data_IF_072000353052
#
_entry.id   IF_072000353052
#
_cell.length_a   1.000
_cell.length_b   1.000
_cell.length_c   1.000
_cell.angle_alpha   90.00
_cell.angle_beta   90.00
_cell.angle_gamma   90.00
#
_symmetry.space_group_name_H-M   'P 1'
#
loop_
_entity.id
_entity.type
_entity.pdbx_description
1 polymer ?
#
# COMPACT_ATOMS: atom_id res chain seq x y z
N UNK A 1 18.93 11.12 -2.71
CA UNK A 1 18.20 10.13 -2.08
C UNK A 1 16.76 10.68 -1.31
N UNK A 2 17.60 10.36 0.20
CA UNK A 2 17.36 11.18 1.49
C UNK A 2 16.54 12.62 1.09
N UNK A 3 16.46 13.56 0.17
CA UNK A 3 15.93 14.66 -0.23
C UNK A 3 14.92 14.63 -1.01
N UNK A 4 14.54 13.95 -1.77
CA UNK A 4 13.95 13.48 -2.83
C UNK A 4 12.37 12.55 -1.61
N UNK A 5 12.92 12.22 -1.16
CA UNK A 5 11.81 11.32 0.06
C UNK A 5 11.15 12.75 0.61
N UNK A 6 11.71 12.84 1.10
CA UNK A 6 11.47 14.28 1.97
C UNK A 6 10.27 15.14 1.56
N UNK A 7 11.27 15.68 -0.23
CA UNK A 7 9.93 16.27 -1.06
C UNK A 7 8.70 15.78 -0.96
N UNK A 8 8.63 14.69 -1.48
CA UNK A 8 7.69 13.39 -1.50
C UNK A 8 6.52 13.56 -0.49
N UNK A 9 7.81 13.36 0.60
CA UNK A 9 6.89 12.68 2.19
C UNK A 9 6.17 14.54 2.56
N UNK A 10 6.63 15.68 2.62
CA UNK A 10 6.07 16.97 2.43
C UNK A 10 4.64 17.25 1.23
N UNK A 11 4.81 16.75 0.32
CA UNK A 11 4.20 17.01 -1.05
C UNK A 11 2.93 16.16 -0.45
N UNK A 12 3.09 14.77 -0.18
CA UNK A 12 1.91 14.12 0.84
C UNK A 12 1.23 14.41 2.11
N UNK A 13 2.14 14.95 2.69
CA UNK A 13 1.02 15.97 3.99
C UNK A 13 0.08 16.97 3.53
N UNK A 14 0.78 17.97 2.22
CA UNK A 14 0.19 19.20 2.16
C UNK A 14 -1.11 18.41 1.35
N UNK A 15 -0.88 17.33 0.01
CA UNK A 15 -2.27 16.73 -0.45
C UNK A 15 -3.00 16.15 0.61
N UNK A 16 -2.58 15.35 1.39
CA UNK A 16 -3.64 14.93 2.58
C UNK A 16 -4.64 16.31 3.36
N UNK A 17 -4.04 16.98 3.91
CA UNK A 17 -4.68 18.26 4.28
C UNK A 17 -5.41 19.11 3.59
N UNK A 18 -5.18 19.14 2.10
CA UNK A 18 -6.20 19.65 1.01
C UNK A 18 -7.47 18.87 0.99
N UNK A 19 -7.01 17.62 0.70
CA UNK A 19 -8.28 16.42 0.78
C UNK A 19 -8.98 16.55 1.78
N UNK A 20 -9.01 16.66 3.38
CA UNK A 20 -9.10 16.92 4.66
C UNK A 20 -10.10 18.14 4.37
N UNK A 21 -9.74 19.02 4.54
CA UNK A 21 -10.02 20.20 3.87
C UNK A 21 -11.15 20.67 3.18
N UNK A 22 -11.09 20.05 1.51
CA UNK A 22 -11.65 19.48 0.60
C UNK A 22 -13.09 18.92 0.76
N UNK A 23 -12.87 17.60 1.75
CA UNK A 23 -14.04 16.56 2.39
C UNK A 23 -14.86 17.09 3.39
N UNK A 24 -14.08 18.09 4.31
CA UNK A 24 -15.07 18.60 4.91
C UNK A 24 -16.32 19.92 4.65
N UNK A 25 -16.04 20.28 3.29
CA UNK A 25 -16.51 21.10 2.66
C UNK A 25 -17.75 20.63 1.65
N UNK A 26 -17.62 18.88 1.68
CA UNK A 26 -18.94 17.91 0.73
C UNK A 26 -18.62 18.43 -0.53
N UNK A 27 -17.28 18.95 -0.95
CA UNK A 27 -17.02 19.05 -3.13
C UNK A 27 -16.61 18.12 -3.56
N UNK A 28 -15.84 17.08 -2.87
CA UNK A 28 -15.28 16.10 -3.54
C UNK A 28 -16.96 15.23 -3.47
N UNK A 29 -18.06 15.29 -2.62
CA UNK A 29 -19.16 14.56 -2.88
C UNK A 29 -20.23 14.42 -3.37
N UNK A 30 -20.26 15.71 -4.02
CA UNK A 30 -21.27 16.21 -5.21
C UNK A 30 -20.91 15.52 -6.38
N UNK A 31 -19.91 14.44 -6.82
CA UNK A 31 -20.12 13.80 -7.50
C UNK A 31 -21.24 13.13 -7.94
N UNK A 32 -22.07 12.84 -8.42
CA UNK A 32 -23.50 12.66 -7.95
C UNK A 32 -23.65 11.16 -8.59
N UNK A 33 -23.04 10.44 -9.16
CA UNK A 33 -22.96 9.42 -9.55
C UNK A 33 -22.05 8.28 -8.98
N UNK A 34 -22.61 7.28 -8.30
CA UNK A 34 -21.97 6.32 -7.46
C UNK A 34 -20.97 5.40 -8.40
N UNK A 35 -21.68 5.23 -9.91
CA UNK A 35 -20.81 4.64 -10.74
C UNK A 35 -19.48 5.19 -11.61
N UNK A 36 -19.76 6.66 -11.86
CA UNK A 36 -18.71 7.53 -12.42
C UNK A 36 -17.54 7.51 -11.37
N UNK A 37 -17.67 7.78 -10.16
CA UNK A 37 -17.03 7.92 -9.24
C UNK A 37 -16.16 6.90 -9.08
N UNK A 38 -16.59 4.98 -9.16
CA UNK A 38 -15.86 4.18 -8.80
C UNK A 38 -15.23 3.58 -10.05
N UNK A 39 -15.54 4.23 -11.34
CA UNK A 39 -15.01 4.07 -12.74
C UNK A 39 -13.79 4.93 -12.64
N UNK A 40 -14.18 6.34 -11.89
CA UNK A 40 -12.59 7.15 -12.13
C UNK A 40 -11.39 6.23 -10.61
N UNK A 41 -12.12 5.84 -9.71
CA UNK A 41 -11.19 5.52 -8.84
C UNK A 41 -10.58 4.27 -9.04
N UNK A 42 -11.44 2.88 -9.97
CA UNK A 42 -10.78 2.13 -10.64
C UNK A 42 -9.86 2.73 -11.89
N UNK A 43 -10.06 3.29 -12.80
CA UNK A 43 -9.27 3.97 -13.67
C UNK A 43 -8.09 4.52 -13.00
N UNK A 44 -7.55 4.84 -11.90
CA UNK A 44 -6.49 5.94 -11.07
C UNK A 44 -5.75 4.58 -10.90
N UNK A 45 -6.36 3.85 -9.81
CA UNK A 45 -5.96 2.43 -9.29
C UNK A 45 -5.05 1.58 -10.07
N UNK A 46 -5.69 1.52 -11.13
CA UNK A 46 -5.36 0.54 -12.70
C UNK A 46 -3.85 1.07 -13.45
N UNK A 47 -4.50 2.71 -13.44
CA UNK A 47 -3.40 3.40 -14.53
C UNK A 47 -2.10 3.29 -13.21
N UNK A 48 -1.99 3.16 -11.99
CA UNK A 48 -0.99 3.45 -11.07
C UNK A 48 -0.33 1.98 -11.06
N UNK A 49 -1.29 0.87 -11.00
CA UNK A 49 -1.02 -0.43 -10.86
C UNK A 49 -0.53 -1.12 -11.52
N UNK A 50 -1.00 -0.79 -13.03
CA UNK A 50 0.20 -1.20 -14.19
C UNK A 50 1.22 -0.68 -14.44
N UNK A 51 1.18 0.57 -13.94
CA UNK A 51 3.12 1.08 -14.09
C UNK A 51 3.36 0.06 -12.93
N UNK A 52 3.20 0.49 -12.13
CA UNK A 52 4.16 -0.86 -10.85
C UNK A 52 4.10 -2.56 -11.60
N UNK A 53 3.36 -2.84 -11.91
CA UNK A 53 3.31 -4.17 -12.17
C UNK A 53 3.89 -4.27 -13.60
N UNK A 54 4.52 -3.10 -14.28
CA UNK A 54 5.07 -2.99 -15.30
C UNK A 54 6.84 -2.98 -15.19
N UNK A 55 6.89 -2.44 -13.94
CA UNK A 55 8.22 -2.24 -13.51
C UNK A 55 8.71 -3.88 -12.83
N UNK A 56 8.08 -4.38 -12.54
CA UNK A 56 8.62 -5.78 -12.27
C UNK A 56 9.39 -6.81 -13.73
N UNK A 57 8.75 -6.65 -14.73
CA UNK A 57 8.96 -7.04 -15.61
C UNK A 57 10.29 -6.35 -16.46
N UNK A 58 10.92 -5.27 -16.10
CA UNK A 58 12.20 -4.21 -16.19
C UNK A 58 13.56 -4.89 -15.05
N UNK A 59 12.51 -4.89 -13.99
CA UNK A 59 13.53 -5.77 -12.73
C UNK A 59 14.30 -7.16 -12.65
N UNK A 60 13.12 -8.07 -13.35
CA UNK A 60 13.42 -9.19 -13.89
C UNK A 60 14.61 -9.01 -15.22
N UNK A 61 14.37 -8.59 -15.82
CA UNK A 61 15.00 -8.17 -17.09
C UNK A 61 16.30 -7.53 -17.00
N UNK A 62 16.53 -6.53 -15.75
CA UNK A 62 18.07 -6.43 -15.44
C UNK A 62 18.77 -6.84 -13.77
N UNK A 63 17.84 -7.91 -13.30
CA UNK A 63 18.53 -8.52 -12.64
C UNK A 63 19.59 -9.95 -13.08
N UNK A 64 19.35 -10.02 -14.27
CA UNK A 64 19.88 -11.32 -14.95
C UNK A 64 20.56 -10.74 -15.85
N UNK A 65 21.96 -11.40 -16.64
CA UNK A 65 22.95 -11.24 -17.98
C UNK A 65 22.44 -12.22 -18.86
N UNK A 66 21.69 -13.21 -18.59
CA UNK A 66 21.78 -14.54 -20.00
C UNK A 66 20.35 -14.20 -20.56
N UNK A 67 20.12 -14.72 -21.50
CA UNK A 67 18.45 -14.18 -21.85
C UNK A 67 17.74 -15.46 -21.23
N UNK A 68 18.40 -16.62 -21.48
CA UNK A 68 17.99 -18.09 -20.98
C UNK A 68 17.61 -17.55 -19.70
N UNK A 69 18.53 -17.22 -18.49
CA UNK A 69 17.61 -16.96 -17.05
C UNK A 69 17.04 -15.89 -17.19
N UNK A 70 16.51 -14.87 -17.97
CA UNK A 70 15.73 -13.47 -17.66
C UNK A 70 14.26 -14.65 -18.33
N UNK A 71 14.33 -15.10 -19.16
CA UNK A 71 13.35 -16.06 -19.98
C UNK A 71 12.40 -16.92 -18.70
N UNK A 72 13.46 -17.69 -17.97
CA UNK A 72 12.93 -19.05 -17.11
C UNK A 72 12.48 -17.60 -15.81
N UNK A 73 13.37 -16.80 -15.69
CA UNK A 73 12.17 -16.06 -14.14
C UNK A 73 11.37 -15.34 -14.63
N UNK A 74 10.97 -14.83 -15.81
CA UNK A 74 10.17 -14.52 -16.25
C UNK A 74 8.64 -15.55 -16.26
N UNK A 75 8.87 -16.38 -16.95
CA UNK A 75 8.08 -17.34 -16.36
C UNK A 75 7.72 -18.09 -14.88
N UNK A 76 8.67 -18.10 -14.44
CA UNK A 76 8.21 -18.45 -12.94
C UNK A 76 7.30 -17.17 -12.39
N UNK A 77 7.87 -15.95 -12.41
CA UNK A 77 6.93 -14.81 -12.35
C UNK A 77 5.30 -15.22 -12.95
N UNK A 78 5.48 -15.84 -14.07
CA UNK A 78 4.08 -15.54 -14.30
C UNK A 78 3.24 -16.68 -13.56
N UNK A 79 4.08 -17.89 -13.92
CA UNK A 79 3.03 -19.00 -13.03
C UNK A 79 3.06 -18.90 -11.64
N UNK A 80 3.51 -18.05 -10.67
CA UNK A 80 2.98 -17.75 -9.54
C UNK A 80 1.93 -16.39 -9.64
N UNK A 81 1.99 -16.13 -10.86
CA UNK A 81 0.24 -14.92 -11.04
C UNK A 81 -0.48 -15.75 -11.64
N UNK A 82 -0.40 -16.38 -12.24
CA UNK A 82 -1.37 -17.74 -12.98
C UNK A 82 -1.84 -18.67 -11.76
N UNK A 83 -0.72 -19.20 -10.76
CA UNK A 83 -1.37 -19.94 -9.20
C UNK A 83 -2.32 -19.30 -8.10
N UNK A 84 -1.85 -17.96 -8.39
CA UNK A 84 -2.47 -17.05 -7.55
C UNK A 84 -3.98 -17.06 -8.23
N UNK A 85 -4.17 -16.81 -9.13
CA UNK A 85 -5.00 -16.63 -9.59
C UNK A 85 -6.39 -17.90 -10.07
N UNK A 86 -5.43 -19.10 -10.22
CA UNK A 86 -6.68 -20.55 -9.84
C UNK A 86 -6.32 -20.79 -8.34
N UNK A 87 -5.72 -20.66 -8.02
CA UNK A 87 -6.17 -20.46 -6.01
C UNK A 87 -7.22 -19.24 -5.89
N UNK A 88 -7.53 -18.41 -5.98
CA UNK A 88 -8.82 -17.63 -5.90
C UNK A 88 -10.12 -17.97 -6.42
N UNK A 89 -9.71 -18.51 -7.72
CA UNK A 89 -11.20 -19.05 -8.22
C UNK A 89 -11.42 -20.25 -7.34
N UNK A 90 -11.05 -21.38 -7.28
CA UNK A 90 -10.92 -21.78 -6.26
C UNK A 90 -11.39 -22.47 -4.56
N UNK A 91 -10.67 -21.23 -3.86
CA UNK A 91 -10.96 -20.59 -2.80
C UNK A 91 -10.97 -19.06 -2.70
N UNK A 92 -11.58 -18.47 -2.36
CA UNK A 92 -12.09 -17.02 -2.67
C UNK A 92 -11.11 -16.55 -1.30
N UNK A 93 -11.88 -17.16 -0.47
CA UNK A 93 -11.34 -16.53 1.02
C UNK A 93 -9.61 -17.17 1.34
N UNK A 94 -9.59 -17.87 1.31
CA UNK A 94 -7.98 -18.20 0.94
C UNK A 94 -7.18 -17.46 0.00
N UNK A 95 -7.72 -16.97 -0.90
CA UNK A 95 -7.22 -16.00 -1.88
C UNK A 95 -7.10 -14.96 -1.28
N UNK A 96 -7.84 -14.11 -0.51
CA UNK A 96 -8.01 -13.04 0.25
C UNK A 96 -7.40 -12.89 1.21
N UNK A 97 -7.23 -13.83 2.29
CA UNK A 97 -6.13 -13.76 3.17
C UNK A 97 -4.62 -13.91 2.67
N UNK A 98 -4.08 -14.75 1.61
CA UNK A 98 -3.00 -14.86 1.12
C UNK A 98 -2.62 -13.13 0.28
N UNK A 99 -3.57 -12.58 -0.16
CA UNK A 99 -3.47 -10.85 -0.84
C UNK A 99 -3.47 -10.09 0.29
N UNK A 100 -4.10 -10.40 1.49
CA UNK A 100 -3.60 -9.39 2.51
C UNK A 100 -2.58 -9.45 3.30
N UNK A 101 -1.95 -11.06 3.44
CA UNK A 101 -0.62 -11.06 4.19
C UNK A 101 0.43 -10.80 2.91
N UNK A 102 0.61 -10.61 1.17
CA UNK A 102 1.46 -10.15 0.66
C UNK A 102 1.39 -8.75 0.78
N UNK A 103 0.37 -8.00 0.74
CA UNK A 103 -0.10 -6.37 0.94
C UNK A 103 0.59 -5.80 2.01
N UNK A 104 0.12 -6.65 3.37
CA UNK A 104 1.28 -6.61 4.97
C UNK A 104 2.40 -6.40 4.28
N UNK A 105 3.57 -7.35 3.54
CA UNK A 105 4.93 -7.61 3.74
C UNK A 105 5.30 -6.64 2.77
N UNK A 106 4.58 -6.41 1.26
CA UNK A 106 5.00 -5.28 0.62
C UNK A 106 4.85 -3.93 0.72
N UNK A 107 3.62 -3.67 1.28
CA UNK A 107 4.09 -2.23 1.41
C UNK A 107 4.85 -2.01 3.27
N UNK A 108 5.24 -3.24 3.82
CA UNK A 108 6.38 -3.00 5.19
C UNK A 108 7.39 -2.71 4.39
N UNK A 109 7.67 -3.56 3.25
CA UNK A 109 9.29 -3.46 3.07
C UNK A 109 9.51 -2.25 1.83
N UNK A 110 8.86 -2.25 0.75
CA UNK A 110 8.55 -1.21 -0.18
C UNK A 110 7.92 0.44 0.42
N UNK A 111 7.43 0.54 1.58
CA UNK A 111 7.19 1.99 1.77
C UNK A 111 8.50 2.25 2.68
N UNK A 112 9.10 1.76 3.69
CA UNK A 112 10.66 1.99 4.86
C UNK A 112 11.55 1.69 3.83
N UNK A 113 11.28 1.25 2.67
CA UNK A 113 13.13 0.74 2.06
C UNK A 113 13.85 2.11 2.47
N UNK A 114 13.44 3.27 2.47
CA UNK A 114 14.35 4.50 2.45
C UNK A 114 14.87 4.15 3.66
N UNK A 115 14.38 4.08 4.77
CA UNK A 115 14.91 3.67 5.89
C UNK A 115 16.40 2.52 6.14
N UNK A 116 17.55 2.82 6.20
CA UNK A 116 17.96 2.07 6.11
C UNK A 116 18.44 1.26 7.80
N UNK A 117 18.52 -0.25 7.96
CA UNK A 117 18.23 -0.85 9.31
C UNK A 117 17.14 -0.96 10.18
N UNK A 118 16.21 -0.93 9.43
CA UNK A 118 14.60 -0.70 9.93
C UNK A 118 14.33 -2.08 10.61
N UNK A 119 14.00 -2.26 11.65
CA UNK A 119 14.03 -3.53 11.86
C UNK A 119 12.12 -4.45 11.09
N UNK A 120 12.44 -6.03 11.41
CA UNK A 120 11.44 -6.56 10.60
C UNK A 120 9.90 -6.29 11.18
N UNK A 121 9.85 -6.04 12.98
CA UNK A 121 8.57 -5.79 13.53
C UNK A 121 8.18 -4.34 12.90
N UNK A 122 9.12 -3.28 13.03
CA UNK A 122 8.06 -1.88 12.43
C UNK A 122 7.73 -1.78 10.66
N UNK A 123 8.46 -2.62 10.05
CA UNK A 123 8.20 -3.30 8.78
C UNK A 123 6.67 -3.86 8.45
N UNK A 124 6.58 -5.00 9.29
CA UNK A 124 5.38 -5.83 9.61
C UNK A 124 4.07 -4.99 9.95
N UNK A 125 4.64 -4.27 11.35
CA UNK A 125 3.54 -3.11 11.45
C UNK A 125 3.01 -2.20 11.08
N UNK A 126 4.08 -1.53 10.08
CA UNK A 126 3.61 -0.91 9.33
C UNK A 126 2.19 -1.20 8.13
N UNK A 127 2.78 -2.27 7.63
CA UNK A 127 2.57 -3.17 6.28
C UNK A 127 0.95 -3.12 7.07
N UNK A 128 0.88 -4.03 8.00
CA UNK A 128 -0.64 -4.29 8.65
C UNK A 128 -1.11 -3.20 8.78
N UNK A 129 -0.83 -1.60 9.28
CA UNK A 129 -1.74 -1.23 9.27
C UNK A 129 -1.75 -0.58 8.08
N UNK A 130 -1.32 -0.36 7.32
CA UNK A 130 -1.46 0.47 5.83
C UNK A 130 -2.35 -0.62 5.15
N UNK A 131 -2.58 -1.97 5.10
CA UNK A 131 -3.53 -2.85 4.73
C UNK A 131 -4.78 -2.95 5.60
N UNK A 132 -5.22 -2.78 6.41
CA UNK A 132 -5.89 -3.20 7.23
C UNK A 132 -6.67 -1.87 8.20
N UNK A 133 -6.18 -0.64 7.57
CA UNK A 133 -6.69 1.00 8.65
C UNK A 133 -7.84 1.22 8.36
N UNK A 134 -8.67 0.69 7.03
CA UNK A 134 -10.01 1.34 6.96
C UNK A 134 -10.71 0.19 7.98
N UNK A 135 -10.34 -0.77 8.16
CA UNK A 135 -11.28 -1.89 9.34
C UNK A 135 -11.69 -0.88 10.32
N UNK A 136 -11.15 -0.14 10.79
CA UNK A 136 -11.43 0.72 12.46
C UNK A 136 -12.54 1.82 12.04
N UNK A 137 -12.33 2.27 10.75
CA UNK A 137 -13.03 3.78 11.02
C UNK A 137 -14.31 2.84 9.82
N UNK A 138 -14.17 1.89 9.29
CA UNK A 138 -15.12 1.44 7.80
C UNK A 138 -15.55 0.37 7.87
N UNK A 139 -15.85 -0.30 9.00
CA UNK A 139 -16.04 -1.78 9.10
C UNK A 139 -16.92 -2.82 8.24
N UNK A 140 -18.36 -1.72 8.05
CA UNK A 140 -19.70 -2.49 7.29
C UNK A 140 -18.99 -2.38 6.03
N UNK A 141 -18.55 -1.43 5.99
CA UNK A 141 -18.03 -0.97 3.97
C UNK A 141 -16.98 -2.06 4.05
N UNK A 142 -16.10 -2.01 4.39
CA UNK A 142 -15.21 -3.30 4.24
C UNK A 142 -15.27 -4.46 4.39
N UNK A 143 -16.41 -5.00 5.42
CA UNK A 143 -17.33 -6.15 5.30
C UNK A 143 -18.07 -6.19 3.92
N UNK A 144 -18.82 -5.33 3.62
CA UNK A 144 -19.40 -5.36 1.99
C UNK A 144 -18.33 -5.78 1.27
N UNK A 145 -17.16 -5.19 1.17
CA UNK A 145 -16.28 -5.49 0.13
C UNK A 145 -15.27 -6.74 -0.08
N UNK A 146 -15.64 -7.71 1.40
CA UNK A 146 -14.86 -9.11 1.41
C UNK A 146 -15.59 -9.75 1.12
N UNK A 147 -17.03 -9.31 1.28
CA UNK A 147 -17.85 -10.41 1.53
C UNK A 147 -18.42 -10.21 -0.25
N UNK A 148 -18.20 -9.34 -0.63
CA UNK A 148 -18.18 -9.54 -2.57
C UNK A 148 -17.03 -9.90 -2.88
N UNK A 149 -15.84 -9.86 -2.50
CA UNK A 149 -14.32 -10.44 -3.17
C UNK A 149 -14.57 -11.78 -2.99
N UNK A 150 -14.72 -12.33 -1.81
CA UNK A 150 -15.19 -14.24 -1.28
C UNK A 150 -16.41 -14.78 -1.78
N UNK A 151 -16.94 -13.93 -2.41
CA UNK A 151 -18.75 -14.74 -2.67
C UNK A 151 -19.38 -14.81 -1.28
N UNK A 152 -19.23 -15.11 -0.64
CA UNK A 152 -19.74 -15.83 1.16
C UNK A 152 -20.15 -14.21 2.04
N UNK A 153 -21.06 -14.08 2.80
CA UNK A 153 -20.94 -13.29 4.13
C UNK A 153 -20.17 -13.96 5.53
N UNK A 154 -18.63 -13.29 5.58
CA UNK A 154 -18.07 -13.05 6.37
C UNK A 154 -18.23 -12.71 8.09
N UNK A 155 -18.43 -13.99 8.87
CA UNK A 155 -17.95 -13.66 10.18
C UNK A 155 -18.29 -12.30 11.07
N UNK A 156 -18.89 -11.35 11.41
CA UNK A 156 -18.61 -9.98 12.14
C UNK A 156 -17.27 -10.05 13.61
N UNK A 157 -17.60 -11.47 13.91
CA UNK A 157 -16.22 -11.58 14.81
C UNK A 157 -14.90 -11.61 14.11
N UNK A 158 -14.59 -12.27 12.87
CA UNK A 158 -13.38 -11.38 12.17
C UNK A 158 -13.13 -10.73 11.72
N UNK A 159 -13.90 -9.59 11.94
CA UNK A 159 -13.79 -7.67 11.52
C UNK A 159 -13.71 -7.56 13.16
N UNK A 160 -14.02 -7.64 13.89
CA UNK A 160 -13.39 -7.36 15.54
C UNK A 160 -12.05 -7.79 15.41
N UNK A 161 -11.52 -8.89 15.15
CA UNK A 161 -10.66 -9.73 15.30
C UNK A 161 -9.43 -8.36 14.87
N UNK A 162 -10.14 -8.42 13.11
CA UNK A 162 -9.11 -7.63 12.48
C UNK A 162 -8.77 -6.21 13.07
N UNK A 163 -10.05 -5.48 13.97
CA UNK A 163 -9.54 -4.79 14.01
C UNK A 163 -8.94 -4.17 15.23
N UNK A 164 -9.18 -5.86 15.91
CA UNK A 164 -8.25 -5.81 17.08
C UNK A 164 -6.79 -5.57 17.02
N UNK A 165 -6.43 -6.44 16.10
CA UNK A 165 -5.22 -6.65 15.52
C UNK A 165 -4.21 -5.39 14.77
N UNK A 166 -5.48 -4.69 14.22
CA UNK A 166 -5.02 -3.22 13.44
C UNK A 166 -4.43 -2.61 15.00
N UNK A 167 -5.34 -2.11 15.51
CA UNK A 167 -4.89 -1.46 16.85
C UNK A 167 -4.01 -1.91 17.50
N UNK A 168 -3.49 -3.08 17.58
CA UNK A 168 -2.02 -3.59 18.17
C UNK A 168 -1.33 -3.37 17.40
N UNK A 169 -1.23 -3.55 15.88
CA UNK A 169 0.12 -3.07 15.10
C UNK A 169 0.27 -1.41 15.21
N UNK A 170 -0.62 -0.92 14.82
CA UNK A 170 -0.30 0.34 15.69
C UNK A 170 0.01 1.02 16.09
N UNK A 171 -0.26 0.18 17.70
CA UNK A 171 0.59 0.63 19.03
C UNK A 171 1.70 -0.10 18.69
N UNK A 172 1.89 -0.89 17.87
CA UNK A 172 3.63 -1.69 17.81
C UNK A 172 4.21 -0.48 17.08
N UNK A 173 3.49 -0.44 16.31
CA UNK A 173 4.70 0.42 14.67
C UNK A 173 5.02 1.73 15.71
N UNK A 174 4.24 2.53 16.45
CA UNK A 174 4.33 4.10 17.02
C UNK A 174 5.42 3.55 18.38
N UNK A 175 5.48 2.35 19.38
CA UNK A 175 6.08 2.13 20.19
C UNK A 175 7.32 1.93 20.06
N UNK A 176 7.74 1.26 18.44
CA UNK A 176 8.66 0.33 17.82
C UNK A 176 9.74 1.27 17.46
N UNK A 177 8.66 2.14 16.85
CA UNK A 177 9.82 3.66 15.85
C UNK A 177 9.88 4.33 17.27
N UNK A 178 9.17 4.53 18.02
CA UNK A 178 9.63 5.47 19.50
C UNK A 178 11.00 5.06 19.88
N UNK A 179 10.97 3.58 20.44
CA UNK A 179 12.10 3.03 20.95
C UNK A 179 13.61 2.94 19.88
N UNK A 180 13.09 2.90 18.76
CA UNK A 180 13.95 2.79 18.11
C UNK A 180 15.62 4.09 17.71
N UNK A 181 17.04 3.19 18.05
CA UNK A 181 18.08 3.90 18.19
C UNK A 181 18.83 4.31 16.60
N UNK A 182 18.52 3.50 15.69
CA UNK A 182 18.58 3.52 14.31
C UNK A 182 18.01 4.76 13.16
N UNK A 183 16.80 4.61 14.29
CA UNK A 183 15.90 5.76 13.23
C UNK A 183 16.22 6.91 13.84
N UNK A 184 17.31 8.16 12.44
CA UNK A 184 17.47 9.25 12.46
C UNK A 184 16.02 10.33 13.65
N UNK A 185 15.90 11.24 14.69
CA UNK A 185 15.37 12.03 15.29
C UNK A 185 14.28 12.55 14.28
N UNK A 186 15.01 13.04 13.13
CA UNK A 186 14.81 13.89 12.05
C UNK A 186 13.67 12.94 11.08
N UNK A 187 13.86 11.46 10.98
CA UNK A 187 13.19 10.67 10.04
C UNK A 187 12.09 9.65 11.01
N UNK A 188 12.09 10.00 12.20
CA UNK A 188 10.90 9.84 13.32
C UNK A 188 9.66 10.59 13.44
N UNK A 189 10.22 11.89 13.02
CA UNK A 189 9.03 12.77 13.27
C UNK A 189 8.45 13.09 11.99
N UNK A 190 9.14 12.88 10.41
CA UNK A 190 8.35 12.73 9.25
C UNK A 190 7.68 10.64 8.79
N UNK A 191 8.06 10.45 9.50
CA UNK A 191 7.75 9.04 9.82
C UNK A 191 6.51 8.87 10.82
N UNK A 192 6.43 9.33 12.01
CA UNK A 192 5.19 9.78 12.82
C UNK A 192 3.91 10.71 11.82
N UNK A 193 4.66 11.91 11.38
CA UNK A 193 3.66 13.27 10.52
C UNK A 193 2.98 12.24 9.54
N UNK A 194 3.20 11.20 8.96
CA UNK A 194 3.08 10.37 7.52
C UNK A 194 2.41 9.66 8.33
N UNK A 195 2.46 8.67 8.91
CA UNK A 195 1.65 8.06 9.33
C UNK A 195 0.23 8.61 10.45
N UNK A 196 0.35 9.67 10.72
CA UNK A 196 -0.77 10.00 11.90
C UNK A 196 -1.73 10.68 10.78
N UNK A 197 -1.00 11.33 9.71
CA UNK A 197 -1.87 11.80 8.37
C UNK A 197 -2.59 10.51 7.72
N UNK A 198 -2.40 9.71 7.03
CA UNK A 198 -2.93 8.79 6.78
C UNK A 198 -3.75 8.15 7.38
N UNK A 199 -3.72 8.19 8.65
CA UNK A 199 -4.50 7.35 9.98
C UNK A 199 -5.88 8.86 10.05
N UNK A 200 -5.53 9.64 9.63
CA UNK A 200 -6.61 10.63 10.24
C UNK A 200 -7.09 10.48 8.40
N UNK A 201 -6.88 10.69 7.36
CA UNK A 201 -7.57 10.02 5.96
C UNK A 201 -8.38 9.23 5.90
N UNK A 202 -7.97 8.20 6.71
CA UNK A 202 -8.33 7.00 7.06
C UNK A 202 -10.31 7.31 7.79
N UNK A 203 -9.62 8.05 8.70
CA UNK A 203 -11.36 8.27 9.18
C UNK A 203 -12.23 9.41 8.45
N UNK A 204 -11.61 9.94 7.57
CA UNK A 204 -12.59 10.77 6.60
C UNK A 204 -12.74 10.22 5.30
N UNK A 205 -11.96 9.04 4.65
CA UNK A 205 -12.40 8.59 3.43
C UNK A 205 -13.16 7.26 3.53
N UNK A 206 -13.88 6.90 2.69
CA UNK A 206 -14.04 5.60 2.49
C UNK A 206 -13.60 4.69 2.12
N UNK A 207 -13.36 3.73 2.50
CA UNK A 207 -12.34 2.36 2.16
C UNK A 207 -11.41 2.57 0.56
N UNK A 208 -12.33 2.22 -0.54
CA UNK A 208 -11.79 2.11 -1.77
C UNK A 208 -10.93 3.56 -2.33
N UNK A 209 -11.74 4.39 -1.50
CA UNK A 209 -10.79 6.14 -1.85
C UNK A 209 -9.82 6.44 -1.19
N UNK A 210 -9.71 5.99 0.69
CA UNK A 210 -8.47 5.95 0.83
C UNK A 210 -7.51 4.64 0.51
N UNK A 211 -7.66 3.88 0.35
CA UNK A 211 -6.74 2.78 -0.62
C UNK A 211 -6.15 3.47 -2.38
N UNK A 212 -7.10 3.63 -3.01
CA UNK A 212 -6.49 4.42 -4.16
C UNK A 212 -5.69 5.59 -3.32
N UNK A 213 -6.15 6.76 -2.93
CA UNK A 213 -5.00 7.96 -2.45
C UNK A 213 -3.64 7.42 -1.88
N UNK A 214 -3.58 6.39 -0.74
CA UNK A 214 -2.43 5.68 0.24
C UNK A 214 -1.56 5.50 -1.32
N UNK A 215 -2.42 4.40 -2.18
CA UNK A 215 -1.74 3.50 -3.29
C UNK A 215 -1.14 4.47 -4.15
N UNK A 216 -1.88 5.21 -4.68
CA UNK A 216 -1.10 6.11 -5.81
C UNK A 216 -0.20 7.22 -5.23
N UNK A 217 -0.20 7.81 -4.18
CA UNK A 217 0.01 8.73 -4.08
C UNK A 217 1.30 8.77 -2.66
N UNK A 218 1.61 7.69 -2.04
CA UNK A 218 2.05 7.39 -1.09
C UNK A 218 3.07 6.12 -1.48
N UNK A 219 2.25 4.82 -1.73
CA UNK A 219 3.02 3.53 -1.99
C UNK A 219 3.39 3.58 -3.40
N UNK A 220 2.89 4.10 -4.58
CA UNK A 220 3.25 3.93 -5.95
C UNK A 220 4.47 4.79 -6.19
N UNK A 221 4.08 6.07 -5.93
CA UNK A 221 5.17 7.28 -5.89
C UNK A 221 6.76 6.86 -5.49
N UNK A 222 6.43 6.36 -4.20
CA UNK A 222 7.91 5.51 -3.59
C UNK A 222 8.52 4.38 -4.45
N UNK A 223 7.47 3.54 -4.86
CA UNK A 223 8.25 2.15 -5.40
C UNK A 223 8.53 2.81 -7.07
N UNK A 224 8.19 3.86 -7.39
CA UNK A 224 8.38 4.11 -8.87
C UNK A 224 9.90 5.04 -8.78
N UNK A 225 9.94 5.32 -7.50
CA UNK A 225 11.80 6.68 -6.86
C UNK A 225 12.66 5.52 -7.23
N UNK A 226 12.23 4.42 -6.21
CA UNK A 226 13.31 3.26 -6.21
C UNK A 226 13.64 2.85 -7.25
N UNK A 227 12.96 2.21 -8.29
CA UNK A 227 13.21 1.48 -9.29
C UNK A 227 14.28 2.40 -10.15
N UNK A 228 13.45 3.84 -10.40
CA UNK A 228 14.21 5.05 -11.42
C UNK A 228 15.75 4.82 -10.64
N UNK A 229 16.26 4.97 -8.89
CA UNK A 229 17.24 5.26 -8.54
C UNK A 229 18.08 3.86 -8.35
N UNK A 230 17.71 2.98 -8.59
CA UNK A 230 18.57 1.46 -7.91
C UNK A 230 18.83 0.72 -9.99
N UNK A 231 18.25 1.64 -10.88
CA UNK A 231 18.80 1.20 -12.05
C UNK A 231 20.14 1.74 -12.15
N UNK A 232 21.49 0.80 -12.87
CA UNK A 232 22.36 1.86 -13.06
C UNK A 232 22.21 2.64 -14.19
N UNK A 233 22.68 3.89 -14.12
CA UNK A 233 22.96 4.85 -14.89
C UNK A 233 23.70 4.08 -16.20
N UNK A 234 23.53 3.30 -16.71
CA UNK A 234 24.08 2.56 -18.23
C UNK A 234 23.73 4.14 -19.44
N UNK A 235 23.26 4.93 -19.00
CA UNK A 235 23.55 6.11 -20.44
C UNK A 235 24.97 7.27 -19.64
N UNK A 236 26.13 6.38 -19.03
CA UNK A 236 27.22 7.19 -19.73
C UNK A 236 28.39 6.80 -20.61
N UNK A 237 28.70 6.73 -21.28
CA UNK A 237 28.93 6.46 -22.64
C UNK A 237 29.29 7.92 -23.38
#
# INVERSE_FOLDING_TARGET
MLNKIRVHQIIYLILSLVLIFFNQQNLFFKLSDINSSLAAIFLVIMSFGVSHGASDSIVIWNAYSKLKTKAIAFLIYMSIVILGLLLWFQSPALGLVILLLMSISHFGESDLTYLKKVSRGIKVSWGFAMTLLPVIFFENDVKKIFDLLVNFEINLNVFLALKILTLFFICSFLFLVYLSNVIARKDKFFLFSEFLITLILASFLQPLYWFAFYFCFLHGIRAVSYTHLTLPTIYSV
#
